data_IF_454123119803
#
_entry.id   IF_454123119803
#
_cell.length_a   1.000
_cell.length_b   1.000
_cell.length_c   1.000
_cell.angle_alpha   90.00
_cell.angle_beta   90.00
_cell.angle_gamma   90.00
#
_symmetry.space_group_name_H-M   'P 1'
#
loop_
_entity.id
_entity.type
_entity.pdbx_description
1 polymer ?
#
# COMPACT_ATOMS: atom_id res chain seq x y z
N UNK A 1 13.03 -5.95 2.36
CA UNK A 1 13.42 -7.84 1.83
C UNK A 1 13.81 -8.27 3.00
N UNK A 2 14.99 -7.64 3.55
CA UNK A 2 15.52 -8.40 4.89
C UNK A 2 14.59 -9.15 5.83
N UNK A 3 13.41 -8.55 5.87
CA UNK A 3 12.59 -9.00 7.35
C UNK A 3 11.62 -9.56 6.66
N UNK A 4 10.99 -9.41 5.59
CA UNK A 4 10.27 -10.77 4.69
C UNK A 4 10.76 -11.91 4.65
N UNK A 5 12.23 -12.31 4.18
CA UNK A 5 12.95 -13.13 4.32
C UNK A 5 12.76 -14.14 5.34
N UNK A 6 12.99 -13.49 6.26
CA UNK A 6 13.56 -13.50 8.02
C UNK A 6 12.08 -14.10 8.66
N UNK A 7 11.11 -13.56 8.60
CA UNK A 7 9.62 -14.29 8.62
C UNK A 7 9.33 -14.99 7.68
N UNK A 8 8.95 -15.58 6.90
CA UNK A 8 8.92 -16.28 5.61
C UNK A 8 9.41 -18.19 6.25
N UNK A 9 10.67 -18.11 6.56
CA UNK A 9 11.39 -18.87 7.80
C UNK A 9 11.01 -19.09 9.29
N UNK A 10 9.75 -18.08 9.75
CA UNK A 10 9.33 -18.29 10.90
C UNK A 10 8.39 -19.57 11.36
N UNK A 11 8.16 -19.70 12.55
CA UNK A 11 6.88 -20.78 13.01
C UNK A 11 5.83 -20.96 12.06
N UNK A 12 5.49 -19.08 12.27
CA UNK A 12 3.96 -19.24 11.97
C UNK A 12 3.79 -19.55 10.53
N UNK A 13 4.54 -19.31 9.89
CA UNK A 13 4.67 -19.77 7.87
C UNK A 13 5.03 -21.36 7.95
N UNK A 14 6.07 -21.72 8.86
CA UNK A 14 6.44 -23.35 8.91
C UNK A 14 5.14 -24.57 9.54
N UNK A 15 4.26 -23.58 10.56
CA UNK A 15 3.18 -24.48 10.63
C UNK A 15 1.55 -24.69 9.60
N UNK A 16 1.67 -23.70 8.96
CA UNK A 16 0.81 -23.59 7.91
C UNK A 16 1.19 -24.27 6.60
N UNK A 17 2.82 -24.22 6.51
CA UNK A 17 3.38 -25.28 5.60
C UNK A 17 3.25 -26.89 5.83
N UNK A 18 2.93 -27.37 7.51
CA UNK A 18 2.95 -28.63 7.96
C UNK A 18 1.14 -28.69 7.66
N UNK A 19 0.27 -27.88 7.87
CA UNK A 19 -1.11 -27.77 7.71
C UNK A 19 -1.27 -28.25 6.21
N UNK A 20 -0.57 -27.51 5.71
CA UNK A 20 -0.89 -27.82 3.88
C UNK A 20 -0.81 -29.40 3.52
N UNK A 21 0.94 -29.71 4.16
CA UNK A 21 1.28 -31.59 3.86
C UNK A 21 0.43 -32.67 4.41
N UNK A 22 0.05 -32.17 5.78
CA UNK A 22 -0.97 -32.85 5.95
C UNK A 22 -2.71 -33.36 5.28
N UNK A 23 -2.85 -31.72 5.02
CA UNK A 23 -4.65 -31.57 4.57
C UNK A 23 -4.40 -32.08 3.33
N UNK A 24 -3.38 -32.38 2.48
CA UNK A 24 -3.18 -32.58 1.12
C UNK A 24 -2.50 -34.14 0.83
N UNK A 25 -2.23 -34.88 1.75
CA UNK A 25 -0.98 -36.12 2.20
C UNK A 25 -0.11 -35.81 1.38
N UNK A 26 0.68 -34.56 0.81
CA UNK A 26 2.11 -34.65 -0.08
C UNK A 26 3.31 -34.81 1.02
N UNK A 27 4.31 -35.42 0.44
CA UNK A 27 5.42 -35.35 1.26
C UNK A 27 5.92 -34.51 1.84
N UNK A 28 6.38 -33.97 2.68
CA UNK A 28 6.87 -33.18 3.40
C UNK A 28 8.58 -32.51 2.90
N UNK A 29 8.91 -33.08 2.28
CA UNK A 29 10.51 -32.96 1.36
C UNK A 29 9.82 -32.64 0.05
N UNK A 30 8.80 -32.09 -0.81
CA UNK A 30 8.44 -31.20 -1.71
C UNK A 30 7.76 -30.40 -1.04
N UNK A 31 7.11 -29.77 -0.10
CA UNK A 31 6.79 -28.45 -0.44
C UNK A 31 7.33 -27.41 0.77
N UNK A 32 7.28 -26.29 -0.50
CA UNK A 32 8.03 -25.25 0.19
C UNK A 32 7.65 -24.02 0.99
N UNK A 33 8.30 -23.21 1.72
CA UNK A 33 7.29 -22.01 1.84
C UNK A 33 6.72 -21.11 0.72
N UNK A 34 7.10 -21.10 -0.50
CA UNK A 34 6.91 -20.18 -1.44
C UNK A 34 5.94 -21.19 -1.87
N UNK A 35 4.92 -22.26 -2.14
CA UNK A 35 4.40 -22.67 -2.18
C UNK A 35 3.06 -22.95 -1.28
N UNK A 36 3.42 -22.25 -0.41
CA UNK A 36 2.50 -21.88 0.91
C UNK A 36 1.82 -20.02 0.53
N UNK A 37 2.88 -19.32 0.25
CA UNK A 37 2.41 -18.05 -0.39
C UNK A 37 1.24 -18.41 -1.67
N UNK A 38 2.14 -19.57 -2.57
CA UNK A 38 1.44 -19.26 -3.93
C UNK A 38 0.05 -19.90 -3.54
N UNK A 39 -0.08 -20.94 -2.64
CA UNK A 39 -1.76 -21.20 -2.18
C UNK A 39 -2.43 -20.05 -1.66
N UNK A 40 -1.82 -19.17 -0.95
CA UNK A 40 -2.42 -18.11 -0.38
C UNK A 40 -3.01 -16.81 -1.40
N UNK A 41 -2.10 -16.63 -2.43
CA UNK A 41 -2.49 -15.81 -3.85
C UNK A 41 -3.54 -16.35 -4.22
N UNK A 42 -3.41 -18.16 -4.67
CA UNK A 42 -4.69 -18.65 -5.16
C UNK A 42 -5.96 -18.15 -4.42
N UNK A 43 -6.11 -18.99 -2.90
CA UNK A 43 -7.24 -18.53 -2.47
C UNK A 43 -8.03 -16.74 -2.41
N UNK A 44 -6.80 -15.77 -2.48
CA UNK A 44 -6.81 -14.59 -2.32
C UNK A 44 -7.88 -13.76 -3.94
N UNK A 45 -7.17 -14.87 -5.13
CA UNK A 45 -8.03 -14.44 -6.36
C UNK A 45 -8.91 -15.36 -6.85
N UNK A 46 -9.38 -16.77 -6.28
CA UNK A 46 -10.48 -17.14 -6.63
C UNK A 46 -11.67 -16.98 -5.78
N UNK A 47 -11.22 -16.37 -4.62
CA UNK A 47 -12.37 -15.62 -3.54
C UNK A 47 -12.46 -14.41 -4.05
N UNK A 48 -11.81 -13.45 -4.82
CA UNK A 48 -12.21 -12.27 -5.38
C UNK A 48 -12.93 -12.89 -6.88
N UNK A 49 -12.03 -13.92 -7.69
CA UNK A 49 -13.40 -14.40 -8.95
C UNK A 49 -14.69 -14.67 -8.99
N UNK A 50 -14.56 -15.43 -7.82
CA UNK A 50 -15.60 -16.72 -7.22
C UNK A 50 -16.42 -16.43 -5.96
N UNK A 51 -17.15 -14.88 -5.59
CA UNK A 51 -17.23 -14.52 -4.42
C UNK A 51 -18.65 -15.43 -4.36
N UNK A 52 -19.22 -15.59 -5.25
CA UNK A 52 -20.87 -16.31 -5.07
C UNK A 52 -20.27 -17.55 -4.94
N UNK A 53 -19.42 -18.25 -5.04
CA UNK A 53 -19.73 -19.73 -4.83
C UNK A 53 -18.81 -20.29 -3.62
N UNK A 54 -18.62 -21.46 -3.50
CA UNK A 54 -17.56 -22.15 -2.86
C UNK A 54 -16.39 -21.62 -2.39
N UNK A 55 -16.15 -21.76 -1.01
CA UNK A 55 -14.53 -21.34 -0.36
C UNK A 55 -13.69 -22.28 -1.57
N UNK A 56 -12.50 -21.70 -1.85
CA UNK A 56 -11.59 -21.99 -2.39
C UNK A 56 -10.60 -23.11 -2.03
N UNK A 57 -10.52 -24.47 -2.38
CA UNK A 57 -9.71 -25.65 -1.91
C UNK A 57 -8.54 -25.15 -1.60
N UNK A 58 -7.55 -23.99 -2.47
CA UNK A 58 -6.41 -23.25 -1.75
C UNK A 58 -6.45 -22.50 -0.15
N UNK A 59 -7.70 -21.86 0.30
CA UNK A 59 -7.62 -21.48 1.40
C UNK A 59 -7.79 -22.41 2.74
N UNK A 60 -7.91 -23.59 2.25
CA UNK A 60 -8.62 -24.67 3.62
C UNK A 60 -6.82 -24.42 4.09
N UNK A 61 -5.92 -24.96 3.99
CA UNK A 61 -4.64 -24.87 5.04
C UNK A 61 -4.74 -23.68 6.06
N UNK A 62 -5.02 -22.21 5.49
CA UNK A 62 -5.08 -21.33 6.56
C UNK A 62 -6.24 -21.81 7.70
N UNK A 63 -6.22 -22.41 8.33
CA UNK A 63 -7.33 -23.15 9.01
C UNK A 63 -7.75 -22.56 10.41
N UNK A 64 -7.23 -21.33 10.95
CA UNK A 64 -7.17 -19.94 11.98
C UNK A 64 -7.32 -18.59 11.18
N UNK A 65 -8.00 -17.42 11.86
CA UNK A 65 -7.67 -16.13 11.98
C UNK A 65 -6.26 -16.15 12.09
N UNK A 66 -5.47 -16.76 12.84
CA UNK A 66 -3.73 -16.65 12.86
C UNK A 66 -2.84 -16.75 11.91
N UNK A 67 -3.02 -18.07 11.27
CA UNK A 67 -2.62 -17.92 10.03
C UNK A 67 -2.74 -17.31 8.67
N UNK A 68 -4.20 -16.84 8.61
CA UNK A 68 -4.31 -15.75 7.68
C UNK A 68 -3.56 -14.71 8.16
N UNK A 69 -3.63 -13.90 9.05
CA UNK A 69 -2.86 -12.74 9.97
C UNK A 69 -1.47 -13.26 9.65
N UNK A 70 -0.53 -14.20 9.76
CA UNK A 70 0.72 -14.63 9.35
C UNK A 70 0.89 -13.97 8.27
N UNK A 71 0.04 -14.61 7.35
CA UNK A 71 0.30 -14.46 5.89
C UNK A 71 0.05 -12.86 5.47
N UNK A 72 -0.99 -11.98 6.06
CA UNK A 72 -1.20 -10.69 6.16
C UNK A 72 0.25 -10.16 6.28
N UNK A 73 0.85 -10.23 8.11
CA UNK A 73 1.80 -9.80 8.29
C UNK A 73 3.38 -10.10 7.41
N UNK A 74 3.42 -11.04 6.63
CA UNK A 74 4.90 -11.70 5.95
C UNK A 74 4.54 -10.89 4.45
N UNK A 75 3.17 -10.31 4.21
CA UNK A 75 3.09 -9.49 2.64
C UNK A 75 3.01 -7.74 3.35
N UNK A 76 2.71 -7.39 4.38
CA UNK A 76 3.12 -6.40 5.28
C UNK A 76 4.54 -6.15 5.32
N UNK A 77 5.25 -6.71 5.73
CA UNK A 77 6.52 -6.87 6.03
C UNK A 77 7.48 -6.34 4.34
N UNK A 78 6.81 -7.05 2.92
CA UNK A 78 7.47 -6.25 2.08
C UNK A 78 7.07 -5.38 1.44
N UNK A 79 5.65 -5.07 1.59
CA UNK A 79 4.97 -3.75 1.11
C UNK A 79 5.14 -2.68 1.69
N UNK A 80 5.46 -2.84 3.38
CA UNK A 80 5.98 -1.77 4.06
C UNK A 80 7.11 -1.48 4.16
N UNK A 81 8.49 -1.97 3.72
CA UNK A 81 9.77 -1.86 3.58
C UNK A 81 10.43 -1.63 2.27
N UNK A 82 9.38 -2.18 1.14
CA UNK A 82 10.24 -2.47 -0.31
C UNK A 82 9.46 -1.31 -0.95
N UNK A 83 7.93 -0.59 -0.48
CA UNK A 83 7.14 -0.24 -1.71
C UNK A 83 6.95 1.53 -0.96
N UNK A 84 6.96 1.10 0.17
CA UNK A 84 6.18 2.36 1.08
C UNK A 84 6.92 2.87 1.95
N UNK A 85 6.81 2.78 3.33
CA UNK A 85 7.39 3.90 4.48
C UNK A 85 8.74 3.64 4.54
N UNK A 86 8.98 2.11 4.67
CA UNK A 86 10.43 1.64 4.75
C UNK A 86 11.74 1.96 4.31
N UNK A 87 11.35 2.42 3.35
CA UNK A 87 12.66 3.41 2.45
C UNK A 87 12.20 4.48 1.79
N UNK A 88 12.62 5.96 2.04
CA UNK A 88 12.78 7.14 1.78
C UNK A 88 12.58 7.33 -0.09
N UNK A 89 13.59 6.20 -0.83
CA UNK A 89 12.99 6.41 -2.04
C UNK A 89 11.85 6.06 -3.06
N UNK A 90 10.55 5.67 -2.28
CA UNK A 90 9.51 5.27 -2.87
C UNK A 90 8.90 6.44 -2.33
N UNK A 91 8.23 7.60 -1.38
CA UNK A 91 8.20 8.71 -1.14
C UNK A 91 8.78 9.67 -2.50
N UNK A 92 10.14 9.69 -2.38
CA UNK A 92 10.42 10.34 -3.81
C UNK A 92 10.33 10.02 -5.04
N UNK A 93 10.03 8.65 -5.82
CA UNK A 93 9.50 8.23 -6.49
C UNK A 93 7.87 8.92 -6.49
N UNK A 94 6.76 9.50 -5.98
CA UNK A 94 5.86 9.58 -6.30
C UNK A 94 6.00 11.68 -5.97
N UNK A 95 7.08 11.84 -6.24
CA UNK A 95 7.15 13.65 -6.10
C UNK A 95 6.64 14.06 -7.29
N UNK A 96 6.53 13.96 -8.59
CA UNK A 96 6.45 14.27 -9.98
C UNK A 96 4.33 14.03 -9.39
N UNK A 97 4.24 13.05 -9.27
CA UNK A 97 2.47 12.91 -9.07
C UNK A 97 2.19 13.93 -7.85
N UNK A 98 2.79 13.79 -6.59
CA UNK A 98 2.37 14.79 -5.79
C UNK A 98 2.41 16.61 -6.45
N UNK A 99 3.61 16.65 -6.84
CA UNK A 99 4.02 17.90 -7.57
C UNK A 99 2.13 18.25 -8.97
N UNK A 100 2.05 16.84 -9.53
CA UNK A 100 0.84 17.44 -10.45
C UNK A 100 -0.46 17.58 -9.98
N UNK A 101 -0.55 16.89 -8.62
CA UNK A 101 -2.02 17.20 -8.33
C UNK A 101 -2.24 18.68 -7.52
N UNK A 102 -0.70 19.05 -7.01
CA UNK A 102 -1.08 20.69 -6.59
C UNK A 102 -1.28 21.57 -7.83
N UNK A 103 -0.26 21.02 -9.14
CA UNK A 103 -0.33 22.30 -9.45
C UNK A 103 -1.89 22.15 -10.37
N UNK A 104 -2.77 20.94 -10.73
CA UNK A 104 -4.12 20.55 -11.33
C UNK A 104 -4.80 21.30 -10.65
N UNK A 105 -4.54 21.35 -8.83
CA UNK A 105 -5.45 22.46 -7.83
C UNK A 105 -5.63 23.60 -8.09
N UNK A 106 -3.94 24.31 -8.04
CA UNK A 106 -3.93 25.61 -8.75
C UNK A 106 -4.56 26.26 -9.78
N UNK A 107 -4.22 25.68 -11.16
CA UNK A 107 -4.94 25.63 -12.52
C UNK A 107 -6.44 25.52 -11.92
N UNK A 108 -7.13 24.55 -11.45
CA UNK A 108 -9.10 24.47 -11.38
C UNK A 108 -9.01 25.30 -9.84
N UNK A 109 -8.70 25.92 -9.18
CA UNK A 109 -8.46 26.87 -8.68
C UNK A 109 -8.61 28.82 -9.62
N UNK A 110 -8.39 28.38 -9.99
CA UNK A 110 -8.27 29.77 -10.98
C UNK A 110 -8.74 29.72 -12.27
N UNK A 111 -9.10 28.77 -12.75
CA UNK A 111 -9.82 28.35 -13.86
C UNK A 111 -10.31 26.79 -14.23
N UNK A 112 -11.66 27.00 -14.10
CA UNK A 112 -12.40 25.64 -13.81
C UNK A 112 -12.70 24.80 -14.99
N UNK A 113 -11.48 24.84 -15.57
CA UNK A 113 -11.72 23.81 -16.99
C UNK A 113 -12.15 22.73 -17.25
N UNK A 114 -11.36 21.61 -15.75
CA UNK A 114 -11.71 20.44 -15.34
C UNK A 114 -12.06 20.07 -13.64
N UNK A 115 -13.18 18.86 -13.97
CA UNK A 115 -13.72 18.94 -12.46
C UNK A 115 -13.41 17.52 -12.07
N UNK A 116 -12.27 17.03 -12.93
CA UNK A 116 -11.71 15.41 -12.21
C UNK A 116 -10.77 15.14 -12.95
N UNK A 117 -9.43 14.58 -12.74
CA UNK A 117 -8.27 13.74 -13.48
C UNK A 117 -8.50 12.84 -12.44
N UNK A 118 -8.47 11.62 -13.42
CA UNK A 118 -8.73 10.05 -13.01
C UNK A 118 -6.93 9.46 -13.49
N UNK A 119 -6.31 8.64 -12.60
CA UNK A 119 -4.94 7.88 -12.96
C UNK A 119 -5.58 6.53 -12.55
N UNK A 120 -4.93 5.74 -13.26
CA UNK A 120 -5.19 4.38 -12.96
C UNK A 120 -3.86 3.45 -13.06
N UNK A 121 -3.20 3.14 -11.85
CA UNK A 121 -1.94 2.31 -11.69
C UNK A 121 -2.08 1.40 -10.84
N UNK A 122 -0.95 0.62 -10.51
CA UNK A 122 -0.80 -0.66 -10.06
C UNK A 122 -0.52 -0.39 -8.33
N UNK A 123 -0.58 -1.37 -7.66
CA UNK A 123 -0.45 -1.18 -6.12
C UNK A 123 0.98 -0.57 -5.97
N UNK A 124 1.64 -0.76 -6.36
CA UNK A 124 3.47 -0.28 -5.91
C UNK A 124 3.35 1.09 -6.45
N UNK A 125 2.39 1.46 -7.41
CA UNK A 125 2.98 3.23 -7.44
C UNK A 125 1.47 4.05 -6.34
N UNK A 126 0.95 3.31 -6.06
CA UNK A 126 -0.09 4.19 -5.16
C UNK A 126 0.45 3.90 -3.54
N UNK A 127 1.21 2.73 -3.39
CA UNK A 127 2.17 2.84 -1.85
C UNK A 127 3.25 3.81 -1.95
N UNK A 128 3.58 4.22 -2.95
CA UNK A 128 4.35 5.36 -2.97
C UNK A 128 4.20 6.96 -2.62
N UNK A 129 2.52 7.02 -3.36
CA UNK A 129 1.62 7.83 -3.61
C UNK A 129 1.21 7.92 -2.07
N UNK A 130 1.12 6.86 -1.30
CA UNK A 130 0.72 6.73 0.55
C UNK A 130 1.77 6.98 0.84
N UNK A 131 3.21 6.82 1.10
CA UNK A 131 4.28 7.15 1.37
C UNK A 131 4.84 8.34 1.50
N UNK A 132 4.39 9.31 0.36
CA UNK A 132 4.54 10.63 0.06
C UNK A 132 3.36 11.36 0.42
N UNK A 133 2.10 10.76 0.61
CA UNK A 133 1.28 11.49 1.20
C UNK A 133 1.01 11.51 3.27
N UNK A 134 2.61 10.26 3.41
CA UNK A 134 2.36 9.75 5.59
C UNK A 134 1.30 9.22 5.71
N UNK A 135 0.39 8.66 4.70
CA UNK A 135 -0.56 7.60 4.89
C UNK A 135 -0.19 6.36 5.48
N UNK A 136 -1.35 6.02 6.53
CA UNK A 136 -0.79 4.99 7.46
C UNK A 136 0.57 4.73 7.94
N UNK A 137 0.97 5.50 8.03
CA UNK A 137 2.85 5.25 8.62
C UNK A 137 2.56 5.02 9.90
N UNK A 138 3.54 4.24 10.62
CA UNK A 138 3.43 3.53 11.96
C UNK A 138 4.37 3.97 12.24
N UNK A 139 4.49 4.45 13.74
CA UNK A 139 5.76 4.94 14.43
C UNK A 139 6.74 4.27 14.39
N UNK A 140 6.79 2.85 14.54
CA UNK A 140 7.67 1.30 14.53
C UNK A 140 7.72 0.65 13.16
N UNK A 141 9.14 0.91 13.26
CA UNK A 141 9.25 0.43 11.93
C UNK A 141 9.26 -1.04 12.03
N UNK A 142 8.56 -1.75 11.17
CA UNK A 142 7.78 -3.62 11.35
C UNK A 142 8.74 -4.10 11.05
N UNK A 143 9.20 -5.42 11.64
CA UNK A 143 10.02 -6.52 11.75
C UNK A 143 9.35 -7.47 11.98
N UNK A 144 10.30 -8.77 11.39
CA UNK A 144 9.87 -10.15 11.28
C UNK A 144 9.62 -10.57 12.86
N UNK A 145 10.45 -10.14 14.03
CA UNK A 145 10.31 -10.33 15.16
C UNK A 145 9.24 -10.11 16.33
N UNK A 146 8.47 -8.85 15.12
CA UNK A 146 7.39 -8.53 16.26
C UNK A 146 5.67 -9.17 16.20
N UNK A 147 6.34 -9.84 15.15
CA UNK A 147 4.88 -11.27 15.46
C UNK A 147 4.92 -12.49 15.88
N UNK A 148 4.21 -13.39 16.49
CA UNK A 148 2.92 -12.72 17.36
C UNK A 148 3.15 -12.32 18.34
N UNK A 149 2.81 -10.66 18.38
CA UNK A 149 2.94 -9.41 19.36
C UNK A 149 2.15 -8.38 19.23
N UNK A 150 1.92 -7.63 20.33
CA UNK A 150 1.24 -6.69 19.77
C UNK A 150 1.27 -5.34 19.09
N UNK A 151 2.89 -5.28 18.99
CA UNK A 151 3.46 -4.49 17.64
C UNK A 151 2.70 -4.40 16.42
N UNK A 152 2.77 -5.98 16.24
CA UNK A 152 1.92 -6.34 14.71
C UNK A 152 0.83 -6.11 15.10
N UNK A 153 -0.35 -6.96 15.79
CA UNK A 153 -1.54 -6.56 16.57
C UNK A 153 -1.83 -5.06 16.08
N UNK A 154 -1.35 -4.06 16.77
CA UNK A 154 -2.08 -2.45 16.44
C UNK A 154 -1.64 -2.10 15.78
N UNK A 155 -0.62 -2.36 14.95
CA UNK A 155 0.07 -2.13 13.58
C UNK A 155 -0.86 -1.27 12.29
N UNK A 156 -0.46 -0.09 12.11
CA UNK A 156 -1.51 0.84 11.28
C UNK A 156 -1.37 0.04 9.63
N UNK A 157 -0.12 0.21 9.25
CA UNK A 157 0.30 -0.48 8.09
C UNK A 157 -0.88 -2.00 8.05
N UNK A 158 -1.62 -2.10 6.71
CA UNK A 158 -1.93 -3.57 6.52
C UNK A 158 -2.37 -3.46 5.51
N UNK A 159 -1.47 -4.13 4.36
CA UNK A 159 -1.68 -4.15 3.41
C UNK A 159 -3.06 -4.43 2.09
N UNK A 160 -3.90 -5.41 3.33
CA UNK A 160 -5.35 -5.81 3.04
C UNK A 160 -6.45 -4.02 3.22
N UNK A 161 -5.80 -3.41 3.84
CA UNK A 161 -6.61 -2.04 3.91
C UNK A 161 -6.32 -0.96 3.31
N UNK A 162 -5.10 -0.67 3.11
CA UNK A 162 -3.99 0.13 2.24
C UNK A 162 -4.20 -0.27 0.78
N UNK A 163 -3.70 -1.09 0.43
CA UNK A 163 -3.76 -1.58 -1.24
C UNK A 163 -4.69 -2.59 -1.41
N UNK A 164 -5.53 -2.90 -1.14
CA UNK A 164 -6.60 -4.62 -1.32
C UNK A 164 -7.13 -3.81 -3.02
N UNK A 165 -7.50 -4.88 -3.79
CA UNK A 165 -8.16 -4.91 -5.09
C UNK A 165 -9.20 -3.77 -5.30
N UNK A 166 -8.92 -2.95 -6.12
CA UNK A 166 -9.64 -1.69 -6.48
C UNK A 166 -9.46 -0.50 -5.86
N UNK A 167 -8.19 -0.42 -4.37
CA UNK A 167 -7.98 0.62 -4.21
C UNK A 167 -7.59 1.87 -4.80
N UNK A 168 -8.05 2.90 -3.91
CA UNK A 168 -7.96 3.94 -4.73
C UNK A 168 -7.66 5.34 -3.69
N UNK A 169 -7.20 6.25 -4.12
CA UNK A 169 -6.66 7.34 -3.44
C UNK A 169 -7.40 8.63 -4.32
N UNK A 170 -8.66 9.59 -3.72
CA UNK A 170 -9.03 10.68 -4.09
C UNK A 170 -8.42 12.07 -3.38
N UNK A 171 -8.12 12.66 -3.80
CA UNK A 171 -7.71 14.01 -3.63
C UNK A 171 -8.76 15.34 -4.39
N UNK A 172 -9.86 15.77 -2.95
CA UNK A 172 -10.51 16.36 -3.54
C UNK A 172 -10.46 17.86 -3.32
N UNK A 173 -10.43 19.08 -3.93
CA UNK A 173 -10.29 20.12 -3.80
C UNK A 173 -11.89 20.87 -3.16
N UNK A 174 -11.90 21.65 -2.05
CA UNK A 174 -13.23 22.27 -1.93
C UNK A 174 -12.77 23.46 -1.89
N UNK A 175 -14.18 24.03 -1.99
CA UNK A 175 -14.40 25.89 -1.64
C UNK A 175 -15.05 25.97 -0.49
N UNK A 176 -14.30 26.25 0.61
CA UNK A 176 -15.14 26.50 2.28
C UNK A 176 -15.29 28.15 2.00
N UNK A 177 -16.34 28.73 1.68
CA UNK A 177 -16.66 30.02 1.96
C UNK A 177 -15.18 31.00 1.41
N UNK A 178 -14.68 31.01 0.23
CA UNK A 178 -13.49 31.52 -0.39
C UNK A 178 -12.02 30.85 0.36
N UNK A 179 -12.23 29.85 0.96
CA UNK A 179 -10.92 29.16 1.52
C UNK A 179 -11.23 28.30 0.74
N UNK A 180 -9.96 27.21 0.07
CA UNK A 180 -9.53 26.67 -1.00
C UNK A 180 -8.82 25.44 0.30
N UNK A 181 -9.70 24.21 0.40
CA UNK A 181 -9.26 23.16 0.97
C UNK A 181 -9.13 21.88 0.44
N UNK A 182 -7.79 20.82 0.75
CA UNK A 182 -7.80 19.54 0.11
C UNK A 182 -8.12 18.43 1.17
N UNK A 183 -9.26 17.86 0.82
CA UNK A 183 -9.71 16.45 1.50
C UNK A 183 -8.83 15.29 0.84
N UNK A 184 -8.60 14.23 1.62
CA UNK A 184 -7.45 12.94 1.38
C UNK A 184 -8.17 12.20 1.36
N UNK A 185 -8.85 10.74 0.45
CA UNK A 185 -9.53 10.09 0.94
C UNK A 185 -8.63 8.50 0.30
N UNK A 186 -8.66 7.89 1.40
CA UNK A 186 -7.94 6.41 0.67
C UNK A 186 -9.21 5.44 1.05
N UNK A 187 -9.59 4.99 0.43
CA UNK A 187 -10.29 3.90 0.45
C UNK A 187 -11.71 4.37 0.76
N UNK A 188 -12.06 5.60 0.55
CA UNK A 188 -13.43 6.19 0.46
C UNK A 188 -13.46 6.91 1.95
N UNK A 189 -12.35 6.80 2.82
CA UNK A 189 -12.08 7.34 4.40
C UNK A 189 -11.77 8.50 4.26
N UNK A 190 -12.21 9.65 5.01
CA UNK A 190 -11.39 10.67 4.88
C UNK A 190 -9.93 10.58 5.76
N UNK A 191 -9.12 10.92 5.38
CA UNK A 191 -7.37 10.50 5.79
C UNK A 191 -7.38 11.51 6.40
N UNK A 192 -6.86 11.71 7.98
CA UNK A 192 -5.51 13.01 8.61
C UNK A 192 -4.68 12.81 8.00
N UNK A 193 -4.35 13.81 7.04
CA UNK A 193 -2.34 13.72 6.84
C UNK A 193 -2.09 14.75 7.89
N UNK A 194 -0.96 14.18 7.94
CA UNK A 194 0.05 14.21 9.18
C UNK A 194 0.38 15.90 9.53
N UNK A 195 0.82 16.27 8.22
CA UNK A 195 1.41 17.51 8.29
C UNK A 195 0.00 18.74 7.97
N UNK A 196 -1.35 18.53 8.06
CA UNK A 196 -1.97 19.61 8.23
C UNK A 196 -2.51 19.71 9.48
N UNK A 197 -3.01 20.89 9.91
CA UNK A 197 -2.94 21.28 10.94
C UNK A 197 -4.86 21.12 10.95
N UNK A 198 -5.43 20.80 9.89
CA UNK A 198 -7.12 20.26 10.40
C UNK A 198 -7.39 19.16 9.21
N UNK A 199 -8.79 18.55 9.65
CA UNK A 199 -9.13 17.61 8.94
C UNK A 199 -9.64 17.96 7.26
N UNK A 200 -10.15 18.92 6.83
CA UNK A 200 -9.63 19.03 5.54
C UNK A 200 -8.52 19.87 5.44
N UNK A 201 -6.85 19.82 4.42
CA UNK A 201 -5.67 20.65 4.51
C UNK A 201 -6.11 21.68 3.78
N UNK A 202 -5.67 23.60 4.50
CA UNK A 202 -5.43 24.12 3.62
C UNK A 202 -4.72 23.84 2.70
N UNK A 203 -5.03 24.64 1.20
CA UNK A 203 -4.02 24.13 0.38
C UNK A 203 -2.71 24.70 0.10
N UNK A 204 -2.76 25.76 0.40
CA UNK A 204 -1.02 26.08 0.80
C UNK A 204 -0.19 25.30 1.70
N UNK A 205 -1.22 24.66 2.59
CA UNK A 205 -0.50 23.99 3.88
C UNK A 205 0.25 22.68 3.10
N UNK A 206 -1.05 21.89 2.02
CA UNK A 206 -0.99 20.88 1.54
C UNK A 206 0.13 20.75 0.76
N UNK A 207 0.32 22.46 0.20
CA UNK A 207 1.38 22.76 -1.15
C UNK A 207 2.74 22.95 -0.76
N UNK A 208 3.17 23.29 -0.19
CA UNK A 208 4.16 23.69 0.90
C UNK A 208 4.90 22.08 1.15
N UNK A 209 4.22 21.18 2.18
CA UNK A 209 5.10 19.98 2.05
C UNK A 209 5.55 19.32 0.72
N UNK A 210 4.60 19.63 -0.50
CA UNK A 210 5.49 19.48 -2.08
C UNK A 210 5.68 20.01 -2.50
N UNK A 211 6.46 21.36 -2.01
CA UNK A 211 6.93 22.21 -2.89
C UNK A 211 8.64 22.22 -2.31
N UNK A 212 8.83 21.27 -1.04
CA UNK A 212 10.23 20.71 -0.90
C UNK A 212 10.41 19.66 -1.43
N UNK A 213 11.33 19.30 -2.52
CA UNK A 213 12.58 18.32 -2.72
C UNK A 213 12.82 18.16 -3.84
N UNK A 214 13.91 17.84 -4.53
CA UNK A 214 14.34 17.02 -5.24
C UNK A 214 13.53 16.42 -6.19
N UNK A 215 12.60 16.79 -6.97
CA UNK A 215 11.34 15.50 -7.96
C UNK A 215 12.29 14.73 -9.21
N UNK A 216 13.11 15.43 -9.17
CA UNK A 216 14.65 14.45 -10.43
C UNK A 216 14.42 13.22 -10.08
N UNK A 217 13.75 12.57 -10.38
CA UNK A 217 13.34 10.63 -10.67
C UNK A 217 14.71 9.97 -11.19
N UNK A 218 14.91 11.00 -12.63
CA UNK A 218 16.42 10.27 -13.60
C UNK A 218 17.57 10.75 -12.73
N UNK A 219 17.49 11.61 -11.52
CA UNK A 219 18.83 11.55 -10.90
C UNK A 219 18.96 10.26 -9.70
N UNK A 220 17.16 10.23 -9.16
CA UNK A 220 17.52 9.00 -8.36
C UNK A 220 17.24 7.67 -9.03
N UNK A 221 17.18 7.64 -10.19
CA UNK A 221 17.07 6.11 -10.94
C UNK A 221 18.54 5.92 -11.72
N UNK A 222 19.04 6.75 -12.08
CA UNK A 222 20.56 6.71 -12.64
C UNK A 222 20.22 6.85 -14.55
N UNK A 223 18.76 6.66 -14.71
CA UNK A 223 18.36 6.75 -16.26
C UNK A 223 18.90 8.20 -16.87
N UNK A 224 19.75 8.44 -17.96
CA UNK A 224 19.46 8.93 -19.13
C UNK A 224 18.28 8.75 -20.17
N UNK A 225 17.62 8.02 -20.34
CA UNK A 225 15.76 8.12 -20.89
C UNK A 225 14.55 8.87 -20.32
N UNK A 226 14.84 9.77 -21.36
CA UNK A 226 13.47 10.54 -20.87
C UNK A 226 12.03 9.55 -21.37
N UNK A 227 11.50 9.71 -19.83
CA UNK A 227 10.53 8.41 -19.59
C UNK A 227 9.19 9.43 -20.53
N UNK A 228 8.69 8.91 -21.92
CA UNK A 228 7.07 9.03 -22.25
C UNK A 228 6.30 9.05 -21.31
N UNK A 229 5.59 10.22 -21.05
CA UNK A 229 4.40 10.81 -20.89
C UNK A 229 3.41 9.86 -21.49
N UNK A 230 3.10 8.25 -20.65
CA UNK A 230 1.60 7.67 -21.00
C UNK A 230 0.81 8.35 -20.79
N UNK A 231 -0.12 9.40 -20.64
CA UNK A 231 -1.29 10.15 -20.67
C UNK A 231 -2.25 8.82 -20.64
N UNK A 232 -2.75 8.12 -19.88
CA UNK A 232 -4.09 7.35 -20.59
C UNK A 232 -5.02 7.74 -19.45
#
# INVERSE_FOLDING_TARGET
KAEYERFLKSEPVERIRRNFVELFGIPDEIVTPEDVILAHNVCGFETAWNFTGNASVWCAPFSSQADLNAMEYLEDLDRWHVHAHGNKINSMLACETAKNIVDSFRASALDRTFKAKFHFTHCGALQKLIARLRLFEDDHVLKAGDYPGEIAENRIWRGSKTTPFGANIALVLYNCAGSLKVGVYANEQLMRVPFCSSGLCDLEEFSMHFAKGYCHIQSLCGSNSALAYAVA
#
